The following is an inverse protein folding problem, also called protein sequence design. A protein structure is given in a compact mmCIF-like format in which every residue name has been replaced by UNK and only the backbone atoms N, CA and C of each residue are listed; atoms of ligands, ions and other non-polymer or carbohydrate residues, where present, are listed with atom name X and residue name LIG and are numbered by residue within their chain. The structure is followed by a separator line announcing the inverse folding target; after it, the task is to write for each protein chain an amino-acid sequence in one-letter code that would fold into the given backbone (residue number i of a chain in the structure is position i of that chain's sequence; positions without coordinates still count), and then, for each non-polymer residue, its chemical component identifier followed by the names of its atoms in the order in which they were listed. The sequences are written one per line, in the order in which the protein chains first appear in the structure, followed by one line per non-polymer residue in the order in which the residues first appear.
data_IF_271197759932
#
_entry.id   IF_271197759932
#
_cell.length_a   1.000
_cell.length_b   1.000
_cell.length_c   1.000
_cell.angle_alpha   90.00
_cell.angle_beta   90.00
_cell.angle_gamma   90.00
#
_symmetry.space_group_name_H-M   'P 1'
#
loop_
_entity.id
_entity.type
_entity.pdbx_description
1 polymer ?
#
# COMPACT_ATOMS: atom_id res chain seq x y z
N UNK A 1 -1.23 -28.07 -2.81
CA UNK A 1 -1.08 -26.29 -3.40
C UNK A 1 -0.24 -25.91 -2.63
N UNK A 2 0.53 -24.62 -3.27
CA UNK A 2 1.47 -23.65 -2.85
C UNK A 2 0.67 -22.99 -2.39
N UNK A 3 1.45 -22.65 -0.85
CA UNK A 3 1.22 -21.31 0.32
C UNK A 3 1.22 -20.11 -0.33
N UNK A 4 -0.42 -19.73 0.46
CA UNK A 4 -1.26 -18.06 -0.42
C UNK A 4 -0.15 -17.37 0.66
N UNK A 5 0.78 -16.20 -0.01
CA UNK A 5 0.84 -15.12 0.77
C UNK A 5 0.61 -14.19 1.24
N UNK A 6 -0.97 -13.92 0.47
CA UNK A 6 -2.56 -13.19 1.06
C UNK A 6 -3.37 -13.84 1.31
N UNK A 7 -4.18 -13.73 2.49
CA UNK A 7 -5.63 -13.97 2.40
C UNK A 7 -7.07 -13.24 2.68
N UNK A 8 -7.85 -13.86 2.26
CA UNK A 8 -9.05 -12.78 2.55
C UNK A 8 -9.94 -13.21 3.40
N UNK A 9 -10.43 -12.27 4.55
CA UNK A 9 -11.71 -12.64 5.19
C UNK A 9 -12.24 -11.78 4.84
N UNK A 10 -13.92 -12.28 5.05
CA UNK A 10 -15.02 -11.32 4.99
C UNK A 10 -15.65 -11.52 6.11
N UNK A 11 -16.25 -9.96 6.56
CA UNK A 11 -17.01 -10.26 7.46
C UNK A 11 -18.21 -8.88 7.16
N UNK A 12 -19.23 -9.43 6.77
CA UNK A 12 -20.30 -8.62 6.69
C UNK A 12 -20.17 -7.87 5.41
N UNK A 13 -20.29 -6.32 5.31
CA UNK A 13 -19.89 -5.73 3.94
C UNK A 13 -18.65 -5.48 4.15
N UNK A 14 -17.55 -5.51 5.15
CA UNK A 14 -16.11 -5.35 5.58
C UNK A 14 -15.29 -6.75 4.97
N UNK A 15 -14.22 -6.03 4.08
CA UNK A 15 -13.53 -7.53 3.49
C UNK A 15 -12.01 -7.30 3.87
N UNK A 16 -11.25 -8.04 4.53
CA UNK A 16 -9.48 -7.77 5.36
C UNK A 16 -8.90 -8.81 4.41
N UNK A 17 -7.64 -7.97 3.71
CA UNK A 17 -6.96 -8.93 3.45
C UNK A 17 -5.69 -8.74 3.90
N UNK A 18 -5.34 -10.18 4.21
CA UNK A 18 -3.77 -10.33 5.08
C UNK A 18 -2.65 -10.50 4.90
N UNK A 19 -1.06 -9.75 4.84
CA UNK A 19 -0.22 -10.40 3.87
C UNK A 19 0.68 -11.11 5.06
N UNK A 20 0.99 -12.12 4.83
CA UNK A 20 1.80 -12.97 5.69
C UNK A 20 2.80 -14.17 4.30
N UNK A 21 3.70 -13.46 4.43
CA UNK A 21 4.87 -14.03 3.43
C UNK A 21 5.86 -15.12 4.91
N UNK A 22 5.36 -15.47 5.55
CA UNK A 22 5.74 -15.71 6.81
C UNK A 22 7.52 -15.14 7.21
N UNK A 23 7.37 -13.75 6.65
CA UNK A 23 8.99 -13.32 7.36
C UNK A 23 8.72 -11.59 7.07
N UNK A 24 8.68 -10.82 5.93
CA UNK A 24 8.89 -9.58 5.91
C UNK A 24 7.89 -8.76 4.94
N UNK A 25 6.87 -9.72 4.69
CA UNK A 25 5.74 -9.39 3.56
C UNK A 25 6.26 -8.88 1.76
N UNK A 26 7.29 -9.24 1.84
CA UNK A 26 7.76 -8.70 0.50
C UNK A 26 6.74 -8.87 -1.09
N UNK A 27 6.71 -7.98 -1.75
CA UNK A 27 5.92 -8.32 -2.83
C UNK A 27 7.15 -8.79 -3.81
N UNK A 28 7.05 -9.90 -4.11
CA UNK A 28 7.50 -10.90 -5.02
C UNK A 28 6.50 -10.86 -6.27
N UNK A 29 6.24 -11.88 -7.36
CA UNK A 29 5.02 -12.29 -8.41
C UNK A 29 3.87 -12.53 -7.74
N UNK A 30 4.37 -13.41 -6.65
CA UNK A 30 3.25 -14.43 -6.13
C UNK A 30 2.29 -13.45 -5.22
N UNK A 31 3.57 -12.61 -4.13
CA UNK A 31 2.61 -12.07 -3.31
C UNK A 31 1.59 -10.81 -4.06
N UNK A 32 1.71 -10.08 -4.99
CA UNK A 32 0.96 -9.51 -6.22
C UNK A 32 0.07 -9.90 -7.14
N UNK A 33 0.24 -11.56 -7.07
CA UNK A 33 -0.67 -12.23 -7.64
C UNK A 33 -1.91 -12.57 -6.38
N UNK A 34 -1.22 -12.92 -5.20
CA UNK A 34 -1.95 -13.69 -4.71
C UNK A 34 -2.87 -12.28 -4.14
N UNK A 35 -2.54 -11.21 -3.70
CA UNK A 35 -3.71 -10.21 -3.51
C UNK A 35 -4.55 -9.68 -4.61
N UNK A 36 -4.17 -9.55 -5.80
CA UNK A 36 -5.13 -9.55 -6.64
C UNK A 36 -5.98 -10.80 -6.80
N UNK A 37 -5.62 -11.98 -6.54
CA UNK A 37 -6.89 -12.84 -6.50
C UNK A 37 -7.72 -12.55 -5.16
N UNK A 38 -7.34 -11.70 -4.08
CA UNK A 38 -8.35 -11.42 -2.60
C UNK A 38 -9.11 -10.37 -3.30
N UNK A 39 -8.58 -9.41 -4.09
CA UNK A 39 -9.63 -8.23 -4.89
C UNK A 39 -10.37 -8.39 -5.70
N UNK A 40 -10.35 -9.55 -6.60
CA UNK A 40 -11.10 -10.02 -7.17
C UNK A 40 -12.26 -10.65 -6.73
N UNK A 41 -12.38 -10.94 -5.57
CA UNK A 41 -13.20 -11.40 -4.81
C UNK A 41 -13.99 -10.13 -3.23
N UNK A 42 -13.44 -8.94 -3.59
CA UNK A 42 -13.98 -7.99 -2.77
C UNK A 42 -15.25 -7.04 -3.22
N UNK A 43 -16.11 -6.96 -2.81
CA UNK A 43 -17.17 -6.26 -3.15
C UNK A 43 -17.07 -4.98 -3.64
N UNK A 44 -16.82 -4.59 -4.65
CA UNK A 44 -16.99 -3.29 -5.27
C UNK A 44 -17.69 -1.92 -5.33
N UNK A 45 -18.82 -2.14 -4.92
CA UNK A 45 -20.49 -2.01 -4.68
C UNK A 45 -20.78 -1.53 -3.33
N UNK A 46 -20.55 -2.27 -2.12
CA UNK A 46 -20.68 -1.69 -1.22
C UNK A 46 -19.18 -1.94 -0.56
N UNK A 47 -19.50 -1.51 1.18
CA UNK A 47 -18.05 -2.27 2.14
C UNK A 47 -17.08 -1.18 2.39
N UNK A 48 -16.37 -1.72 2.40
CA UNK A 48 -14.72 -1.66 3.30
C UNK A 48 -14.00 -2.18 2.90
N UNK A 49 -12.78 -1.89 2.15
CA UNK A 49 -11.50 -2.89 2.63
C UNK A 49 -10.32 -2.32 3.35
N UNK A 50 -10.13 -3.50 4.05
CA UNK A 50 -9.03 -3.59 4.90
C UNK A 50 -7.62 -4.37 4.41
N UNK A 51 -6.63 -3.37 4.33
CA UNK A 51 -5.35 -4.48 3.98
C UNK A 51 -3.92 -4.26 5.20
N UNK A 52 -4.13 -5.44 5.84
CA UNK A 52 -2.89 -5.53 7.06
C UNK A 52 -1.61 -6.42 6.62
N UNK A 53 -1.03 -6.85 7.39
CA UNK A 53 -0.13 -7.45 7.57
C UNK A 53 0.33 -8.04 9.05
N UNK A 54 1.36 -8.98 9.18
CA UNK A 54 1.72 -10.06 10.29
C UNK A 54 2.05 -8.60 11.16
N UNK A 55 1.93 -9.14 12.80
CA UNK A 55 2.73 -8.11 14.30
C UNK A 55 4.00 -7.88 13.35
N UNK A 56 4.38 -6.67 13.96
CA UNK A 56 5.32 -6.06 13.75
C UNK A 56 5.75 -5.63 12.21
N UNK A 57 5.16 -6.03 11.12
CA UNK A 57 5.34 -6.17 9.21
C UNK A 57 4.01 -5.89 8.71
N UNK A 58 3.97 -4.81 8.65
CA UNK A 58 3.49 -4.16 7.20
C UNK A 58 3.90 -4.87 5.89
N UNK A 59 5.22 -4.22 5.54
CA UNK A 59 5.73 -4.87 4.21
C UNK A 59 7.13 -4.22 4.34
N UNK A 60 7.83 -5.32 3.93
CA UNK A 60 9.12 -4.55 3.73
C UNK A 60 9.92 -4.24 2.15
N UNK A 61 8.68 -4.18 1.28
CA UNK A 61 8.96 -3.67 -0.07
C UNK A 61 9.19 -4.83 -1.02
N UNK A 62 9.75 -4.58 -2.19
CA UNK A 62 10.14 -5.50 -3.38
C UNK A 62 10.98 -7.06 -2.53
N UNK A 63 10.85 -7.73 -3.28
CA UNK A 63 11.69 -8.67 -3.15
C UNK A 63 12.95 -8.75 -3.50
N UNK A 64 13.65 -8.38 -2.56
CA UNK A 64 15.13 -7.59 -2.69
C UNK A 64 16.36 -9.15 -2.98
N UNK A 65 15.83 -10.10 -3.11
CA UNK A 65 16.34 -11.62 -4.06
C UNK A 65 16.17 -11.73 -5.19
N UNK A 66 14.67 -11.45 -5.81
CA UNK A 66 14.81 -11.30 -7.44
C UNK A 66 15.63 -10.24 -7.84
N UNK A 67 15.57 -9.14 -6.89
CA UNK A 67 16.64 -7.63 -7.62
C UNK A 67 17.93 -7.84 -7.70
N UNK A 68 18.26 -8.82 -6.66
CA UNK A 68 19.97 -9.37 -6.18
C UNK A 68 19.86 -10.32 -7.50
N UNK A 69 19.22 -10.66 -8.15
CA UNK A 69 19.51 -11.86 -8.71
C UNK A 69 20.02 -11.12 -10.50
N UNK A 70 19.65 -10.21 -10.48
CA UNK A 70 20.27 -9.64 -11.68
C UNK A 70 19.45 -10.11 -12.96
N UNK A 71 18.51 -10.90 -12.62
CA UNK A 71 17.77 -11.20 -13.89
C UNK A 71 16.77 -10.11 -14.31
N UNK A 72 16.63 -9.10 -15.59
CA UNK A 72 16.31 -7.82 -15.81
C UNK A 72 14.48 -8.54 -15.75
N UNK A 73 14.99 -9.46 -16.76
CA UNK A 73 13.43 -9.68 -16.99
C UNK A 73 12.16 -9.97 -15.86
N UNK A 74 12.74 -10.95 -14.73
CA UNK A 74 12.28 -11.13 -13.38
C UNK A 74 11.74 -10.05 -12.78
N UNK A 75 12.85 -8.96 -12.56
CA UNK A 75 12.67 -7.73 -12.20
C UNK A 75 11.75 -6.57 -12.51
N UNK A 76 11.56 -6.84 -13.94
CA UNK A 76 10.97 -6.08 -14.66
C UNK A 76 9.28 -6.68 -14.39
N UNK A 77 9.11 -7.60 -14.48
CA UNK A 77 8.28 -8.43 -13.96
C UNK A 77 7.64 -8.55 -12.88
N UNK A 78 8.02 -8.25 -11.99
CA UNK A 78 8.00 -8.37 -10.25
C UNK A 78 7.44 -6.98 -10.42
N UNK A 79 8.41 -5.63 -10.80
CA UNK A 79 8.06 -4.76 -10.70
C UNK A 79 6.68 -4.40 -10.91
N UNK A 80 6.58 -4.59 -12.75
CA UNK A 80 5.44 -4.19 -13.23
C UNK A 80 3.89 -4.80 -12.34
N UNK A 81 4.13 -6.01 -11.64
CA UNK A 81 3.64 -6.65 -11.46
C UNK A 81 3.18 -5.59 -9.79
N UNK A 82 3.49 -5.11 -9.54
CA UNK A 82 3.75 -4.37 -8.02
C UNK A 82 2.90 -3.37 -8.64
N UNK A 83 3.11 -2.46 -9.12
CA UNK A 83 2.89 -1.15 -9.61
C UNK A 83 1.32 -1.15 -9.98
N UNK A 84 1.11 -2.09 -10.91
CA UNK A 84 -0.31 -2.62 -11.22
C UNK A 84 -1.04 -2.37 -10.37
N UNK A 85 -0.45 -3.21 -9.35
CA UNK A 85 -1.62 -3.74 -8.13
C UNK A 85 -1.67 -2.19 -7.10
N UNK A 86 -0.64 -1.55 -7.05
CA UNK A 86 -0.73 -0.58 -6.25
C UNK A 86 -1.96 0.48 -7.15
N UNK A 87 -1.44 0.92 -8.41
CA UNK A 87 -2.38 1.54 -9.33
C UNK A 87 -4.18 0.96 -9.29
N UNK A 88 -4.32 -0.55 -8.89
CA UNK A 88 -5.35 -1.06 -8.63
C UNK A 88 -6.15 -0.75 -7.20
N UNK A 89 -5.11 -0.61 -6.17
CA UNK A 89 -5.73 -0.49 -4.70
C UNK A 89 -6.15 0.89 -4.80
N UNK A 90 -5.22 1.84 -4.87
CA UNK A 90 -5.29 3.23 -4.90
C UNK A 90 -6.74 4.04 -5.95
N UNK A 91 -6.96 3.34 -6.64
CA UNK A 91 -8.48 3.05 -7.56
C UNK A 91 -9.42 2.23 -6.84
N UNK A 92 -9.40 1.66 -6.11
CA UNK A 92 -10.46 0.82 -5.73
C UNK A 92 -11.61 1.75 -5.76
N UNK A 93 -12.80 1.43 -5.69
CA UNK A 93 -13.92 1.81 -5.87
C UNK A 93 -14.60 1.91 -4.41
N UNK A 94 -14.16 1.37 -3.36
CA UNK A 94 -14.86 1.66 -1.90
C UNK A 94 -13.17 1.57 -0.82
N UNK A 95 -13.99 2.35 0.42
CA UNK A 95 -12.84 2.44 1.15
C UNK A 95 -12.07 1.55 1.32
N UNK A 96 -10.49 2.17 1.12
CA UNK A 96 -9.47 1.43 1.41
C UNK A 96 -8.80 1.65 2.91
N UNK A 97 -8.78 0.79 3.95
CA UNK A 97 -7.91 1.33 4.99
C UNK A 97 -6.40 0.24 5.03
N UNK A 98 -5.82 1.13 5.44
CA UNK A 98 -4.11 0.49 6.00
C UNK A 98 -4.00 0.37 7.41
N UNK A 99 -4.63 -1.28 7.99
CA UNK A 99 -3.78 -0.97 9.63
C UNK A 99 -2.39 -1.79 9.41
N UNK A 100 -1.60 -0.84 9.64
CA UNK A 100 -0.37 -0.68 9.97
C UNK A 100 0.49 -1.15 10.96
N UNK A 101 0.32 -2.80 10.91
CA UNK A 101 1.05 -3.28 11.87
C UNK A 101 2.57 -3.49 12.39
N UNK A 102 3.43 -2.50 11.80
CA UNK A 102 4.44 -2.57 12.51
C UNK A 102 5.63 -2.04 11.01
N UNK A 103 6.68 -2.45 10.56
CA UNK A 103 7.13 -1.56 9.29
C UNK A 103 6.55 -1.41 8.31
N UNK A 104 6.22 -0.14 7.87
CA UNK A 104 6.37 0.20 6.22
C UNK A 104 7.12 0.50 5.64
N UNK A 105 8.15 -0.37 4.73
CA UNK A 105 9.16 0.46 3.89
C UNK A 105 9.03 0.01 2.70
N UNK A 106 10.10 0.86 1.90
CA UNK A 106 10.17 0.77 0.52
C UNK A 106 8.65 0.93 -0.13
N UNK A 107 8.19 -0.23 -0.85
CA UNK A 107 7.25 -0.76 -1.64
C UNK A 107 5.81 -0.93 -0.78
N UNK A 108 6.22 -0.88 0.97
CA UNK A 108 5.34 -1.23 2.04
C UNK A 108 4.83 0.25 2.02
N UNK A 109 5.58 1.22 1.57
CA UNK A 109 5.65 2.85 2.31
C UNK A 109 4.66 3.22 0.93
N UNK A 110 4.97 2.83 -0.03
CA UNK A 110 3.56 3.25 -1.60
C UNK A 110 2.16 2.49 -1.05
N UNK A 111 2.32 1.43 -0.29
CA UNK A 111 1.34 0.96 -0.29
C UNK A 111 -0.04 1.40 0.65
N UNK A 112 0.90 2.09 2.13
CA UNK A 112 -0.02 2.63 2.85
C UNK A 112 -0.27 3.96 2.07
N UNK A 113 0.39 4.65 1.28
CA UNK A 113 0.18 5.56 0.52
C UNK A 113 -1.02 5.52 -0.57
N UNK A 114 -1.50 4.34 -0.89
CA UNK A 114 -2.42 3.74 -1.68
C UNK A 114 -3.69 3.75 -1.16
N UNK A 115 -4.01 3.70 0.29
CA UNK A 115 -4.82 3.85 1.33
C UNK A 115 -5.64 5.05 1.25
N UNK A 116 -7.28 4.76 1.46
CA UNK A 116 -7.46 6.18 1.80
C UNK A 116 -7.75 6.77 3.43
N UNK A 117 -7.21 5.44 4.21
CA UNK A 117 -7.14 5.38 5.98
C UNK A 117 -6.20 4.85 6.30
N UNK A 118 -4.90 5.29 6.93
CA UNK A 118 -4.13 4.86 7.58
C UNK A 118 -3.90 4.72 8.79
N UNK A 119 -4.47 3.58 9.47
CA UNK A 119 -4.24 3.21 11.15
C UNK A 119 -3.06 2.61 11.54
N UNK A 120 -1.81 3.13 12.03
CA UNK A 120 -0.64 2.23 12.37
C UNK A 120 -0.48 2.00 14.34
N UNK A 121 0.33 1.32 14.46
CA UNK A 121 0.77 1.08 15.74
C UNK A 121 1.72 1.54 16.19
N UNK A 122 1.75 1.99 17.46
CA UNK A 122 2.58 2.51 18.58
C UNK A 122 3.89 1.44 18.70
N UNK A 123 5.36 1.94 18.47
CA UNK A 123 6.28 0.76 18.79
C UNK A 123 7.63 1.83 17.98
N UNK A 124 8.64 0.38 18.09
CA UNK A 124 9.89 1.29 17.27
C UNK A 124 9.78 0.56 15.88
N UNK A 125 9.01 1.01 15.38
CA UNK A 125 9.05 0.65 13.71
C UNK A 125 9.15 2.02 12.81
N UNK A 126 9.65 1.73 11.85
CA UNK A 126 9.74 2.80 10.54
C UNK A 126 8.86 2.58 9.28
N UNK A 127 8.24 3.82 8.99
CA UNK A 127 7.44 3.93 7.65
C UNK A 127 8.82 4.68 6.57
N UNK A 128 8.91 4.60 5.42
CA UNK A 128 9.43 5.58 4.76
C UNK A 128 9.87 4.91 3.34
N UNK A 129 10.14 5.75 2.60
CA UNK A 129 11.02 5.10 1.25
C UNK A 129 12.49 5.41 1.48
N UNK A 130 13.02 4.02 1.23
CA UNK A 130 14.48 4.15 1.48
C UNK A 130 15.32 4.10 0.49
N UNK A 131 15.09 3.88 -0.92
CA UNK A 131 15.16 4.03 -2.20
C UNK A 131 16.92 4.25 -2.45
N UNK A 132 16.42 5.86 -2.18
CA UNK A 132 17.70 6.52 -2.61
C UNK A 132 18.94 6.32 -1.51
N UNK A 133 18.88 6.11 -0.53
CA UNK A 133 20.15 5.03 0.68
C UNK A 133 20.45 4.04 -0.57
N UNK A 134 19.59 3.02 -1.00
CA UNK A 134 19.91 1.89 -1.53
C UNK A 134 20.13 2.27 -3.25
N UNK A 135 20.94 3.12 -3.28
CA UNK A 135 21.26 3.67 -4.95
C UNK A 135 20.43 2.97 -5.92
N UNK A 136 18.68 2.93 -5.40
CA UNK A 136 17.67 3.15 -6.39
C UNK A 136 16.97 4.40 -6.76
N UNK A 137 16.39 4.32 -7.92
CA UNK A 137 15.73 5.12 -8.13
C UNK A 137 14.13 4.97 -8.13
N UNK A 138 13.17 6.03 -7.64
CA UNK A 138 11.78 6.19 -7.12
C UNK A 138 11.16 5.63 -8.42
N UNK A 139 10.73 4.88 -9.32
CA UNK A 139 10.51 5.27 -10.79
C UNK A 139 8.52 6.00 -10.46
N UNK A 140 8.33 6.46 -11.52
CA UNK A 140 7.12 7.53 -11.72
C UNK A 140 6.00 6.80 -11.07
N UNK A 141 5.44 5.37 -11.14
CA UNK A 141 4.81 5.05 -11.00
C UNK A 141 4.65 5.47 -8.84
N UNK A 142 5.13 5.04 -8.69
CA UNK A 142 4.85 5.19 -7.19
C UNK A 142 5.70 6.50 -6.56
N UNK A 143 6.03 7.17 -7.31
CA UNK A 143 6.54 8.93 -6.74
C UNK A 143 5.29 9.25 -6.93
N UNK A 144 4.78 8.91 -8.06
CA UNK A 144 3.31 9.74 -7.80
C UNK A 144 2.65 9.90 -6.67
N UNK A 145 2.43 8.47 -6.45
CA UNK A 145 1.55 8.04 -4.62
C UNK A 145 1.99 8.90 -3.56
N UNK A 146 3.62 9.16 -3.68
CA UNK A 146 4.45 9.40 -2.23
C UNK A 146 3.73 11.03 -2.40
N UNK A 147 3.96 11.61 -3.71
CA UNK A 147 3.56 12.96 -3.38
C UNK A 147 2.18 13.39 -3.75
N UNK A 148 1.24 12.62 -3.52
CA UNK A 148 -0.34 12.60 -3.48
C UNK A 148 -0.10 12.85 -1.94
N UNK A 149 0.47 12.04 -1.22
CA UNK A 149 -0.13 11.53 0.44
C UNK A 149 0.86 12.16 1.01
N UNK A 150 2.16 12.54 1.01
CA UNK A 150 2.84 13.40 2.07
C UNK A 150 2.83 14.59 1.98
N UNK A 151 2.47 15.30 3.24
CA UNK A 151 2.66 16.43 3.67
C UNK A 151 3.57 17.09 2.72
N UNK A 152 2.91 18.50 2.30
CA UNK A 152 4.19 19.49 1.68
C UNK A 152 5.45 19.71 2.21
N UNK A 153 5.67 20.00 3.72
CA UNK A 153 6.66 19.91 4.23
C UNK A 153 7.45 18.93 4.75
N UNK A 154 7.12 17.98 4.24
CA UNK A 154 7.82 16.88 4.21
C UNK A 154 8.31 16.22 2.91
N UNK A 155 7.64 16.88 2.15
CA UNK A 155 7.87 15.92 0.45
C UNK A 155 9.58 15.67 0.07
N UNK A 156 10.30 16.72 0.35
CA UNK A 156 11.79 16.69 0.07
C UNK A 156 12.46 15.62 1.11
N UNK A 157 11.88 15.83 2.50
CA UNK A 157 12.63 14.60 3.52
C UNK A 157 12.17 13.31 3.22
N UNK A 158 10.88 13.13 2.53
CA UNK A 158 11.04 11.78 2.42
C UNK A 158 10.77 11.24 1.00
N UNK A 159 10.70 12.02 0.06
CA UNK A 159 11.35 11.51 -1.20
C UNK A 159 13.19 11.30 -1.85
N UNK A 160 13.60 12.87 -1.73
CA UNK A 160 15.20 13.07 -1.57
C UNK A 160 15.71 12.88 -0.78
N UNK A 161 15.20 12.87 0.37
CA UNK A 161 16.33 12.83 1.46
C UNK A 161 16.20 11.20 1.90
N UNK A 162 15.26 10.46 1.71
CA UNK A 162 14.82 8.92 1.62
C UNK A 162 14.86 8.94 3.47
N UNK A 163 14.10 9.63 4.51
CA UNK A 163 14.28 9.46 5.48
C UNK A 163 13.27 8.64 6.05
N UNK A 164 13.88 8.17 6.88
CA UNK A 164 12.77 6.85 7.54
C UNK A 164 12.08 7.34 9.24
N UNK A 165 10.89 7.38 8.77
CA UNK A 165 9.76 7.76 9.86
C UNK A 165 9.95 7.30 11.39
N UNK A 166 9.84 7.50 12.41
CA UNK A 166 9.38 6.74 13.25
C UNK A 166 7.59 6.76 13.17
N UNK A 167 6.51 6.27 13.82
CA UNK A 167 5.29 6.31 13.79
C UNK A 167 4.95 7.63 13.99
N UNK A 168 5.39 8.39 15.20
CA UNK A 168 4.85 9.19 15.37
C UNK A 168 5.51 10.39 14.41
N UNK A 169 6.27 10.28 13.76
CA UNK A 169 6.61 11.47 12.66
C UNK A 169 6.21 10.87 11.15
N UNK A 170 5.46 9.53 10.93
CA UNK A 170 4.22 9.14 10.00
C UNK A 170 3.46 9.94 9.74
N UNK A 171 2.90 10.15 11.20
CA UNK A 171 1.85 10.76 11.48
C UNK A 171 1.93 12.07 11.00
N UNK A 172 2.77 12.96 11.46
CA UNK A 172 3.24 14.41 11.04
C UNK A 172 3.22 14.33 9.57
N UNK A 173 3.80 13.34 9.13
CA UNK A 173 4.38 13.95 7.37
C UNK A 173 3.04 13.10 6.78
N UNK A 174 2.00 12.45 7.09
CA UNK A 174 1.04 12.15 6.47
C UNK A 174 1.08 11.07 5.96
N UNK A 175 1.81 10.17 6.74
CA UNK A 175 2.07 8.50 5.86
C UNK A 175 1.09 7.95 6.64
N UNK A 176 0.66 8.45 7.80
CA UNK A 176 -0.51 7.71 8.75
C UNK A 176 -1.43 9.15 9.22
N UNK A 177 -2.90 7.90 9.27
CA UNK A 177 -3.72 8.92 10.10
C UNK A 177 -4.08 9.26 11.26
N UNK A 178 -3.91 7.89 11.51
CA UNK A 178 -3.90 7.76 13.24
C UNK A 178 -3.19 7.01 13.99
N UNK A 179 -2.60 6.71 14.82
CA UNK A 179 -1.60 6.00 15.83
C UNK A 179 -2.35 5.34 16.72
N UNK A 180 -2.56 4.00 17.03
CA UNK A 180 -2.75 3.46 18.66
C UNK A 180 -2.09 2.29 19.05
N UNK A 181 -2.33 1.75 20.63
CA UNK A 181 -1.73 0.41 20.86
C UNK A 181 -2.22 -0.19 19.62
N UNK A 182 -0.65 -1.10 20.03
CA UNK A 182 -1.36 -2.84 19.40
C UNK A 182 -2.57 -3.46 19.41
N UNK A 183 -2.63 -3.65 20.71
CA UNK A 183 -3.94 -4.21 21.63
C UNK A 183 -5.67 -3.64 20.43
N UNK A 184 -5.39 -2.03 20.42
CA UNK A 184 -6.38 -1.45 19.67
C UNK A 184 -6.46 -1.17 18.31
N UNK A 185 -5.03 -2.03 17.34
CA UNK A 185 -5.93 -1.75 16.20
C UNK A 185 -6.73 -2.21 15.59
N UNK A 186 -6.85 -3.47 15.71
CA UNK A 186 -8.08 -4.41 15.41
C UNK A 186 -9.30 -3.61 15.20
N UNK A 187 -9.86 -3.42 16.64
CA UNK A 187 -10.99 -2.54 17.18
C UNK A 187 -11.30 -1.38 15.98
N UNK A 188 -9.99 -0.30 16.26
CA UNK A 188 -9.69 0.96 15.45
C UNK A 188 -10.39 0.90 14.01
N UNK A 189 -9.58 -0.08 13.75
CA UNK A 189 -10.07 -0.22 11.99
C UNK A 189 -11.02 -0.92 11.52
N UNK A 190 -11.87 -1.68 12.33
CA UNK A 190 -12.91 -2.45 12.30
C UNK A 190 -13.92 -1.10 12.41
N UNK A 191 -13.70 -0.23 13.85
CA UNK A 191 -14.96 0.78 14.10
C UNK A 191 -15.33 1.47 12.97
N UNK A 192 -13.67 2.05 11.80
CA UNK A 192 -13.32 2.77 11.36
C UNK A 192 -14.15 2.23 9.80
N UNK A 193 -13.79 0.89 9.24
CA UNK A 193 -14.29 0.25 7.90
C UNK A 193 -16.09 0.36 8.31
N UNK A 194 -16.35 0.20 9.40
CA UNK A 194 -17.89 0.50 9.78
C UNK A 194 -18.43 1.55 9.10
N UNK A 195 -17.91 2.60 9.69
CA UNK A 195 -18.29 4.04 10.00
C UNK A 195 -17.70 3.80 8.54
N UNK A 196 -16.59 4.28 7.62
CA UNK A 196 -16.62 4.30 6.26
C UNK A 196 -17.58 3.16 4.84
N UNK A 197 -17.78 2.26 5.79
CA UNK A 197 -18.86 1.43 4.75
C UNK A 197 -20.73 1.85 4.63
N UNK A 198 -20.71 2.77 5.53
CA UNK A 198 -21.86 3.57 5.00
C UNK A 198 -22.05 4.73 4.25
N UNK A 199 -20.83 4.96 3.42
CA UNK A 199 -20.53 6.12 2.56
C UNK A 199 -21.59 5.05 0.94
N UNK A 200 -22.26 6.10 0.54
CA UNK A 200 -23.11 5.88 -0.27
C UNK A 200 -22.41 5.29 -1.38
N UNK A 201 -22.65 4.37 -2.52
CA UNK A 201 -22.46 4.11 -3.61
C UNK A 201 -23.69 4.39 -4.55
N UNK A 202 -23.35 4.82 -6.33
CA UNK A 202 -22.08 5.37 -6.64
C UNK A 202 -21.32 6.78 -6.04
N UNK A 203 -21.75 7.21 -4.96
CA UNK A 203 -21.33 9.01 -4.64
C UNK A 203 -20.22 8.61 -4.40
N UNK A 204 -19.84 7.82 -3.29
CA UNK A 204 -18.62 7.97 -3.40
C UNK A 204 -16.77 7.40 -4.33
N UNK A 205 -17.67 6.57 -5.43
CA UNK A 205 -16.86 6.24 -6.03
C UNK A 205 -16.40 7.02 -7.22
N UNK A 206 -17.46 7.82 -7.44
CA UNK A 206 -17.40 8.81 -8.52
C UNK A 206 -16.76 10.14 -7.74
N UNK A 207 -16.53 10.36 -6.81
CA UNK A 207 -15.88 11.34 -5.95
C UNK A 207 -14.55 11.07 -5.79
N UNK A 208 -14.33 10.05 -5.23
CA UNK A 208 -12.87 9.21 -5.39
C UNK A 208 -11.72 9.42 -7.05
N UNK A 209 -12.70 8.97 -7.31
CA UNK A 209 -12.01 8.88 -9.37
C UNK A 209 -12.22 10.06 -9.59
N UNK A 210 -12.49 10.95 -8.88
CA UNK A 210 -12.15 12.67 -9.74
C UNK A 210 -11.31 13.11 -8.47
N UNK A 211 -10.82 12.57 -7.43
CA UNK A 211 -9.92 13.12 -7.01
C UNK A 211 -8.66 12.46 -7.05
N UNK A 212 -8.84 11.32 -7.72
CA UNK A 212 -7.31 10.80 -7.82
C UNK A 212 -7.16 10.69 -9.03
N UNK A 213 -7.89 11.44 -10.08
CA UNK A 213 -8.01 11.28 -11.53
C UNK A 213 -6.44 11.68 -12.48
N UNK A 214 -5.48 12.56 -11.87
CA UNK A 214 -4.81 13.25 -12.22
C UNK A 214 -3.42 12.47 -11.91
N UNK A 215 -3.11 11.57 -10.39
CA UNK A 215 -2.15 11.16 -10.07
C UNK A 215 -2.14 10.07 -11.06
N UNK A 216 -3.59 9.29 -10.65
CA UNK A 216 -3.99 8.12 -11.28
C UNK A 216 -3.54 8.03 -12.81
N UNK A 217 -3.76 8.66 -13.51
CA UNK A 217 -3.62 9.04 -15.00
C UNK A 217 -1.91 8.85 -14.97
N UNK A 218 -1.32 9.69 -14.03
CA UNK A 218 -0.06 9.81 -14.36
C UNK A 218 0.80 8.46 -14.13
N UNK A 219 0.41 7.82 -13.01
CA UNK A 219 0.64 6.41 -12.83
C UNK A 219 0.22 5.35 -13.61
N UNK A 220 -0.92 5.09 -14.39
CA UNK A 220 -1.21 4.32 -15.64
C UNK A 220 -0.36 4.47 -16.87
N UNK A 221 -0.19 6.22 -16.90
CA UNK A 221 0.83 6.23 -18.25
C UNK A 221 1.97 5.47 -17.90
N UNK A 222 2.86 5.92 -17.14
CA UNK A 222 4.24 5.68 -16.82
C UNK A 222 4.20 3.85 -16.11
N UNK A 223 3.39 3.42 -15.75
CA UNK A 223 3.48 1.58 -16.27
C UNK A 223 3.14 1.10 -17.61
N UNK A 224 2.70 1.79 -18.54
CA UNK A 224 2.92 1.80 -19.70
C UNK A 224 4.41 2.18 -20.64
N UNK A 225 4.63 3.09 -20.11
CA UNK A 225 6.23 3.36 -20.67
C UNK A 225 7.25 2.59 -19.72
N UNK A 226 7.06 1.93 -19.01
CA UNK A 226 8.10 1.03 -18.20
C UNK A 226 8.46 0.05 -19.61
N UNK A 227 6.88 -0.84 -19.92
CA UNK A 227 7.11 -1.77 -21.21
C UNK A 227 7.67 -1.70 -22.13
N UNK A 228 7.58 -0.12 -22.45
CA UNK A 228 7.95 0.66 -23.90
C UNK A 228 9.87 0.83 -24.35
N UNK A 229 10.24 1.06 -22.83
CA UNK A 229 11.50 1.34 -23.17
C UNK A 229 13.13 0.10 -22.74
N UNK A 230 11.81 -1.07 -22.23
CA UNK A 230 12.64 -2.36 -22.46
C UNK A 230 12.73 -3.13 -23.52
#
# INVERSE_FOLDING_TARGET
MAEKLATLNKDGNISTITLDDGKANVFSSKMSQDINQCLDEVATEEGCLIITGKEGMFSAGLDLKTIQSGDTDKIIEMSTAAFKLLARIFSFPRPVIAACSGHGIALGTFLLCCCDYRVGVKGDFMIGANEMRTNMVIPDPILELIKFRVAQSHKYRAILGAEMYSIDKALEAGLLDEIVSPDDLAKTVNEKAKDLATMGHPSYTMTKGLFIAEPLKKINQAIVDLHSNS
#
